data_IF_960817753798
#
_entry.id   IF_960817753798
#
_cell.length_a   1.000
_cell.length_b   1.000
_cell.length_c   1.000
_cell.angle_alpha   90.00
_cell.angle_beta   90.00
_cell.angle_gamma   90.00
#
_symmetry.space_group_name_H-M   'P 1'
#
loop_
_entity.id
_entity.type
_entity.pdbx_description
1 polymer ?
#
# COMPACT_ATOMS: atom_id res chain seq x y z
N UNK A 1 34.67 -26.80 -12.38
CA UNK A 1 33.67 -27.41 -13.38
C UNK A 1 33.05 -28.22 -12.01
N UNK A 2 31.73 -28.70 -12.41
CA UNK A 2 30.53 -29.51 -11.62
C UNK A 2 31.41 -30.82 -11.21
N UNK A 3 31.51 -31.99 -10.52
CA UNK A 3 31.40 -32.86 -10.32
C UNK A 3 30.41 -33.91 -10.52
N UNK A 4 30.11 -34.93 -11.06
CA UNK A 4 28.77 -35.79 -11.34
C UNK A 4 28.70 -36.29 -9.90
N UNK A 5 29.34 -36.48 -8.94
CA UNK A 5 29.39 -37.24 -7.59
C UNK A 5 28.77 -36.26 -7.09
N UNK A 6 28.90 -34.58 -7.02
CA UNK A 6 28.26 -33.65 -6.45
C UNK A 6 26.11 -33.69 -6.29
N UNK A 7 25.73 -34.73 -7.25
CA UNK A 7 24.16 -34.88 -7.42
C UNK A 7 23.85 -35.76 -7.04
N UNK A 8 22.82 -35.88 -5.88
CA UNK A 8 22.05 -36.94 -5.42
C UNK A 8 20.77 -37.11 -6.52
N UNK A 9 20.82 -37.89 -7.55
CA UNK A 9 19.40 -37.89 -8.26
C UNK A 9 18.90 -39.34 -8.12
N UNK A 10 17.54 -39.58 -7.99
CA UNK A 10 16.81 -40.43 -8.06
C UNK A 10 15.31 -40.78 -8.92
N UNK A 11 14.71 -41.28 -9.98
CA UNK A 11 14.15 -41.40 -10.78
C UNK A 11 13.97 -40.28 -11.37
N UNK A 12 14.89 -39.41 -11.82
CA UNK A 12 14.77 -37.94 -12.40
C UNK A 12 14.64 -36.98 -11.72
N UNK A 13 14.87 -37.37 -10.61
CA UNK A 13 14.45 -36.14 -9.53
C UNK A 13 15.94 -35.78 -9.02
N UNK A 14 16.36 -34.71 -8.88
CA UNK A 14 17.47 -34.16 -8.33
C UNK A 14 16.82 -33.61 -6.49
N UNK A 15 17.16 -34.78 -5.81
CA UNK A 15 17.46 -34.84 -4.57
C UNK A 15 18.17 -34.00 -3.86
N UNK A 16 19.61 -33.98 -4.25
CA UNK A 16 20.26 -32.42 -3.25
C UNK A 16 21.70 -32.40 -4.59
N UNK A 17 21.96 -31.01 -4.52
CA UNK A 17 23.33 -31.05 -4.55
C UNK A 17 24.55 -30.85 -3.64
N UNK A 18 25.82 -31.51 -3.41
CA UNK A 18 26.53 -31.32 -2.19
C UNK A 18 27.61 -30.35 -2.57
N UNK A 19 27.99 -30.26 -4.04
CA UNK A 19 29.00 -29.13 -4.54
C UNK A 19 28.58 -27.49 -3.74
N UNK A 20 29.24 -26.66 -3.76
CA UNK A 20 29.02 -25.16 -3.21
C UNK A 20 30.20 -24.52 -4.38
N UNK A 21 29.15 -23.20 -4.81
CA UNK A 21 29.64 -22.15 -5.54
C UNK A 21 29.56 -22.58 -7.54
N UNK A 22 30.08 -21.54 -8.09
CA UNK A 22 30.09 -21.77 -9.35
C UNK A 22 29.39 -22.08 -10.21
N UNK A 23 30.00 -22.38 -11.53
CA UNK A 23 29.24 -22.76 -12.87
C UNK A 23 28.56 -24.11 -12.71
N UNK A 24 27.33 -24.25 -12.67
CA UNK A 24 26.65 -26.03 -12.13
C UNK A 24 25.73 -25.91 -13.51
N UNK A 25 25.89 -27.57 -14.41
CA UNK A 25 25.14 -27.66 -14.86
C UNK A 25 24.67 -28.73 -14.67
N UNK A 26 23.00 -29.26 -14.46
CA UNK A 26 22.04 -30.04 -14.15
C UNK A 26 22.34 -31.26 -15.16
N UNK A 27 22.53 -32.28 -14.87
CA UNK A 27 22.44 -33.28 -16.13
C UNK A 27 21.57 -34.26 -16.60
N UNK A 28 21.17 -33.98 -17.83
CA UNK A 28 20.27 -34.27 -18.65
C UNK A 28 19.34 -35.81 -18.35
N UNK A 29 18.22 -35.71 -18.49
CA UNK A 29 17.01 -36.37 -17.98
C UNK A 29 16.51 -36.12 -16.24
N UNK A 30 17.27 -35.15 -15.72
CA UNK A 30 16.43 -34.32 -14.60
C UNK A 30 15.26 -34.17 -14.98
N UNK A 31 13.84 -34.39 -13.98
CA UNK A 31 12.80 -34.02 -14.64
C UNK A 31 12.22 -32.83 -13.87
N UNK A 32 13.32 -33.07 -12.44
CA UNK A 32 12.56 -32.40 -11.53
C UNK A 32 13.59 -31.57 -10.76
N UNK A 33 13.83 -30.59 -9.91
CA UNK A 33 14.40 -30.46 -9.02
C UNK A 33 13.21 -30.26 -7.88
N UNK A 34 14.31 -31.18 -6.88
CA UNK A 34 13.47 -31.40 -5.48
C UNK A 34 13.59 -30.52 -4.22
N UNK A 35 13.20 -30.92 -3.51
CA UNK A 35 12.63 -29.56 -2.39
C UNK A 35 14.44 -29.97 -1.82
N UNK A 36 14.29 -28.40 -1.77
CA UNK A 36 15.62 -28.25 -1.11
C UNK A 36 16.96 -28.33 -2.00
N UNK A 37 16.66 -28.51 -3.11
CA UNK A 37 17.81 -29.20 -3.66
C UNK A 37 19.21 -28.97 -3.97
N UNK A 38 19.44 -27.16 -4.06
CA UNK A 38 20.48 -26.79 -4.07
C UNK A 38 20.56 -25.66 -2.87
N UNK A 39 19.35 -25.19 -1.84
CA UNK A 39 19.18 -25.09 -0.73
C UNK A 39 20.54 -24.30 -0.35
N UNK A 40 20.81 -22.85 -0.22
CA UNK A 40 21.97 -22.72 0.22
C UNK A 40 23.76 -23.21 -0.70
N UNK A 41 23.36 -23.76 -1.57
CA UNK A 41 24.62 -24.29 -2.36
C UNK A 41 25.51 -22.80 -2.99
N UNK A 42 25.07 -21.71 -3.01
CA UNK A 42 25.30 -20.48 -3.92
C UNK A 42 26.05 -21.01 -5.45
N UNK A 43 25.55 -21.55 -6.44
CA UNK A 43 26.34 -21.32 -7.61
C UNK A 43 26.26 -19.94 -7.88
N UNK A 44 26.83 -19.49 -8.57
CA UNK A 44 26.90 -18.40 -9.28
C UNK A 44 26.18 -18.38 -10.83
N UNK A 45 26.17 -19.45 -11.58
CA UNK A 45 24.83 -19.58 -12.59
C UNK A 45 24.32 -20.99 -12.26
N UNK A 46 23.06 -21.21 -12.91
CA UNK A 46 23.02 -23.00 -13.13
C UNK A 46 22.45 -22.75 -14.09
N UNK A 47 22.73 -23.76 -15.08
CA UNK A 47 21.97 -24.34 -16.26
C UNK A 47 20.85 -25.78 -16.19
N UNK A 48 19.84 -25.57 -16.16
CA UNK A 48 18.69 -26.46 -16.30
C UNK A 48 18.77 -27.13 -17.54
N UNK A 49 18.46 -28.63 -18.01
CA UNK A 49 17.97 -29.14 -18.99
C UNK A 49 16.87 -28.69 -19.37
N UNK A 50 15.97 -28.90 -20.12
CA UNK A 50 14.97 -28.34 -21.09
C UNK A 50 13.73 -30.01 -20.28
N UNK A 51 14.10 -30.95 -20.28
CA UNK A 51 13.45 -31.95 -19.18
C UNK A 51 12.75 -32.11 -18.00
N UNK A 52 13.07 -30.59 -17.24
CA UNK A 52 12.73 -30.09 -16.06
C UNK A 52 11.42 -29.26 -16.48
N UNK A 53 10.43 -30.33 -16.18
CA UNK A 53 9.25 -29.52 -15.46
C UNK A 53 8.60 -29.03 -14.25
N UNK A 54 9.29 -29.50 -13.29
CA UNK A 54 9.19 -28.91 -11.97
C UNK A 54 9.97 -28.56 -10.79
N UNK A 55 10.22 -27.76 -10.14
CA UNK A 55 11.35 -26.87 -9.21
C UNK A 55 10.43 -26.82 -7.92
N UNK A 56 11.05 -27.31 -7.40
CA UNK A 56 10.13 -27.73 -5.45
C UNK A 56 10.65 -26.59 -4.63
N UNK A 57 9.66 -27.20 -3.76
CA UNK A 57 9.82 -26.08 -2.32
C UNK A 57 11.71 -26.25 -1.79
N UNK A 58 11.48 -24.35 -1.45
CA UNK A 58 12.94 -23.84 -1.40
C UNK A 58 14.05 -24.76 -2.67
N UNK A 59 13.84 -24.97 -3.33
CA UNK A 59 14.51 -25.78 -4.17
C UNK A 59 16.41 -24.87 -4.26
N UNK A 60 15.90 -23.40 -4.78
CA UNK A 60 17.15 -22.58 -4.64
C UNK A 60 17.36 -22.08 -3.26
N UNK A 61 16.19 -21.94 -2.55
CA UNK A 61 16.61 -21.01 -1.31
C UNK A 61 17.49 -20.85 -0.74
N UNK A 62 18.07 -19.81 -0.33
CA UNK A 62 19.32 -18.94 0.18
C UNK A 62 20.45 -19.01 -0.95
N UNK A 63 20.36 -19.63 -1.89
CA UNK A 63 21.57 -19.63 -3.26
C UNK A 63 21.82 -18.03 -3.06
N UNK A 64 22.41 -17.49 -1.99
CA UNK A 64 22.77 -16.02 -1.90
C UNK A 64 23.93 -15.44 -3.15
N UNK A 65 24.81 -16.50 -3.90
CA UNK A 65 25.48 -16.49 -5.05
C UNK A 65 25.06 -16.07 -6.65
N UNK A 66 23.65 -16.91 -6.48
CA UNK A 66 23.12 -16.98 -7.99
C UNK A 66 22.60 -15.54 -8.60
N UNK A 67 23.30 -15.40 -9.76
CA UNK A 67 23.25 -13.97 -10.56
C UNK A 67 22.49 -14.32 -11.39
N UNK A 68 22.03 -15.24 -12.00
CA UNK A 68 21.15 -15.91 -13.53
C UNK A 68 21.27 -16.94 -13.12
N UNK A 69 19.52 -17.56 -13.52
CA UNK A 69 19.02 -18.88 -13.79
C UNK A 69 18.37 -18.34 -15.01
N UNK A 70 18.55 -19.53 -16.00
CA UNK A 70 17.88 -19.73 -17.42
C UNK A 70 16.78 -21.00 -17.01
N UNK A 71 15.56 -20.63 -16.82
CA UNK A 71 14.11 -21.34 -16.52
C UNK A 71 13.91 -22.13 -18.15
N UNK A 72 13.49 -23.42 -18.02
CA UNK A 72 13.09 -24.53 -19.02
C UNK A 72 12.05 -23.83 -19.37
N UNK A 73 11.58 -23.50 -20.58
CA UNK A 73 9.96 -23.39 -21.02
C UNK A 73 9.12 -24.33 -20.44
N UNK A 74 9.33 -25.61 -20.42
CA UNK A 74 8.81 -26.19 -20.14
C UNK A 74 8.08 -26.76 -18.43
N UNK A 75 8.46 -25.77 -17.83
CA UNK A 75 8.13 -25.78 -16.71
C UNK A 75 6.87 -25.29 -16.51
N UNK A 76 6.38 -26.06 -15.74
CA UNK A 76 4.21 -26.07 -15.34
C UNK A 76 4.27 -25.42 -13.97
N UNK A 77 5.31 -25.66 -12.75
CA UNK A 77 5.13 -25.71 -11.81
C UNK A 77 6.41 -24.76 -10.76
N UNK A 78 6.65 -23.59 -10.17
CA UNK A 78 7.43 -23.26 -9.08
C UNK A 78 7.12 -23.18 -7.87
N UNK A 79 7.17 -24.20 -7.14
CA UNK A 79 6.81 -24.01 -5.54
C UNK A 79 7.30 -22.99 -4.69
N UNK A 80 6.22 -23.20 -3.31
CA UNK A 80 6.66 -21.59 -2.59
C UNK A 80 8.52 -21.46 -2.20
N UNK A 81 8.67 -20.70 -2.31
CA UNK A 81 10.50 -20.16 -1.57
C UNK A 81 10.85 -20.96 -2.82
N UNK A 82 10.88 -21.24 -4.38
CA UNK A 82 12.11 -21.65 -4.74
C UNK A 82 13.29 -21.40 -5.06
N UNK A 83 13.35 -19.53 -5.44
CA UNK A 83 14.68 -18.49 -5.13
C UNK A 83 14.45 -17.86 -3.87
N UNK A 84 13.69 -18.23 -3.03
CA UNK A 84 13.43 -17.29 -1.71
C UNK A 84 15.27 -17.13 -1.19
N UNK A 85 15.85 -15.30 -0.80
CA UNK A 85 16.94 -15.17 -0.65
C UNK A 85 18.05 -15.39 -1.60
N UNK A 86 17.83 -15.65 -3.01
CA UNK A 86 18.49 -15.35 -3.95
C UNK A 86 19.26 -13.80 -4.13
N UNK A 87 19.84 -13.36 -2.72
CA UNK A 87 19.77 -12.58 -2.92
C UNK A 87 20.72 -11.47 -4.19
N UNK A 88 21.35 -12.37 -4.34
CA UNK A 88 22.09 -11.80 -6.02
C UNK A 88 21.46 -11.82 -7.61
N UNK A 89 20.39 -12.61 -7.48
CA UNK A 89 19.79 -12.59 -8.60
C UNK A 89 19.21 -11.17 -9.16
N UNK A 90 19.99 -11.41 -10.49
CA UNK A 90 19.65 -9.58 -10.98
C UNK A 90 18.20 -9.84 -12.31
N UNK A 91 18.09 -11.28 -12.57
CA UNK A 91 16.62 -11.29 -13.46
C UNK A 91 16.95 -12.88 -13.63
N UNK A 92 15.26 -12.65 -13.98
CA UNK A 92 14.81 -14.24 -13.99
C UNK A 92 13.50 -13.82 -15.66
N UNK A 93 13.97 -15.34 -16.62
CA UNK A 93 12.79 -15.39 -17.47
C UNK A 93 11.88 -16.16 -16.60
N UNK A 94 10.83 -15.73 -16.46
CA UNK A 94 9.52 -16.85 -16.01
C UNK A 94 8.74 -18.01 -17.28
N UNK A 95 8.86 -19.16 -17.03
CA UNK A 95 8.34 -20.23 -17.76
C UNK A 95 7.16 -19.09 -18.60
N UNK A 96 6.37 -19.58 -20.12
CA UNK A 96 5.40 -19.23 -20.01
C UNK A 96 3.90 -19.84 -19.88
N UNK A 97 4.59 -21.14 -19.65
CA UNK A 97 3.42 -21.91 -19.29
C UNK A 97 3.39 -21.90 -17.58
N UNK A 98 3.75 -21.67 -16.93
CA UNK A 98 3.04 -21.08 -15.39
C UNK A 98 1.73 -20.46 -15.23
N UNK A 99 0.95 -20.98 -14.27
CA UNK A 99 -0.43 -20.18 -13.93
C UNK A 99 -1.11 -19.47 -12.76
N UNK A 100 0.88 -19.36 -11.72
CA UNK A 100 0.55 -19.09 -10.81
C UNK A 100 1.91 -18.61 -10.34
N UNK A 101 2.35 -17.65 -9.24
CA UNK A 101 3.68 -17.44 -8.96
C UNK A 101 2.68 -17.65 -7.67
N UNK A 102 4.06 -18.59 -7.01
CA UNK A 102 4.06 -19.24 -5.65
C UNK A 102 4.53 -18.15 -4.25
N UNK A 103 4.00 -18.49 -3.08
CA UNK A 103 4.18 -17.93 -2.19
C UNK A 103 5.61 -17.62 -1.43
N UNK A 104 6.11 -16.69 -1.60
CA UNK A 104 7.84 -16.13 -1.22
C UNK A 104 8.51 -16.35 -2.71
N UNK A 105 7.86 -16.86 -3.38
CA UNK A 105 9.13 -17.56 -5.26
C UNK A 105 10.52 -16.79 -5.05
N UNK A 106 10.23 -15.41 -5.23
CA UNK A 106 11.51 -14.66 -5.33
C UNK A 106 11.53 -13.42 -3.89
N UNK A 107 11.09 -13.53 -2.44
CA UNK A 107 11.32 -13.04 -1.14
C UNK A 107 12.96 -13.15 -0.68
N UNK A 108 13.05 -11.34 -0.89
CA UNK A 108 14.18 -11.00 -0.45
C UNK A 108 15.67 -11.29 -1.72
N UNK A 109 14.99 -11.20 -2.82
CA UNK A 109 16.25 -11.00 -3.96
C UNK A 109 16.49 -9.90 -4.49
N UNK A 110 17.14 -9.41 -3.27
CA UNK A 110 17.63 -7.99 -3.28
C UNK A 110 18.13 -6.88 -4.50
N UNK A 111 18.55 -7.75 -5.29
CA UNK A 111 19.36 -7.36 -6.57
C UNK A 111 18.73 -7.22 -7.61
N UNK A 112 17.29 -8.03 -7.40
CA UNK A 112 16.31 -8.73 -9.06
C UNK A 112 15.96 -7.31 -9.67
N UNK A 113 16.10 -6.84 -10.54
CA UNK A 113 15.63 -5.51 -11.15
C UNK A 113 14.52 -5.20 -11.83
N UNK A 114 14.16 -6.02 -12.46
CA UNK A 114 13.20 -6.33 -13.55
C UNK A 114 11.87 -7.86 -13.44
N UNK A 115 10.94 -7.82 -13.61
CA UNK A 115 10.11 -9.18 -13.70
C UNK A 115 8.85 -9.04 -14.70
N UNK A 116 8.57 -9.53 -15.83
CA UNK A 116 7.52 -9.75 -16.30
C UNK A 116 6.64 -10.83 -16.15
N UNK A 117 5.50 -10.98 -15.24
CA UNK A 117 5.19 -12.04 -15.07
C UNK A 117 4.04 -12.34 -16.20
N UNK A 118 4.52 -13.76 -16.73
CA UNK A 118 3.59 -13.95 -18.45
C UNK A 118 2.19 -14.07 -18.37
N UNK A 119 1.74 -13.57 -19.59
CA UNK A 119 0.03 -13.89 -19.86
C UNK A 119 -0.18 -15.42 -19.24
N UNK A 120 -1.50 -15.83 -18.57
CA UNK A 120 -1.90 -17.01 -18.28
C UNK A 120 -1.82 -17.34 -16.70
N UNK A 121 -0.68 -16.12 -16.12
CA UNK A 121 -0.43 -15.75 -15.05
C UNK A 121 -2.14 -15.64 -14.14
N UNK A 122 -2.84 -16.03 -13.37
CA UNK A 122 -3.88 -16.23 -12.22
C UNK A 122 -4.35 -15.21 -11.43
N UNK A 123 -2.82 -15.38 -10.62
CA UNK A 123 -2.77 -15.44 -9.07
C UNK A 123 -1.23 -14.98 -8.67
N UNK A 124 -0.59 -14.26 -7.86
CA UNK A 124 0.18 -13.81 -7.22
C UNK A 124 0.19 -14.35 -5.72
N UNK A 125 1.00 -15.10 -5.18
CA UNK A 125 1.14 -15.99 -3.70
C UNK A 125 1.49 -14.51 -3.13
N UNK A 126 1.42 -15.11 -1.44
CA UNK A 126 1.75 -13.88 -0.36
C UNK A 126 3.23 -13.72 -0.41
N UNK A 127 3.78 -12.51 -0.47
CA UNK A 127 4.98 -12.31 -0.01
C UNK A 127 6.26 -12.64 -1.18
N UNK A 128 5.47 -12.70 -2.39
CA UNK A 128 6.62 -13.35 -4.06
C UNK A 128 7.47 -12.49 -3.92
N UNK A 129 7.58 -11.29 -4.21
CA UNK A 129 8.21 -10.57 -4.27
C UNK A 129 8.59 -9.51 -3.29
N UNK A 130 8.45 -9.77 -1.70
CA UNK A 130 8.65 -9.21 -1.01
C UNK A 130 9.98 -9.28 -0.55
N UNK A 131 10.70 -7.48 0.04
CA UNK A 131 11.95 -7.03 -0.19
C UNK A 131 12.92 -7.37 -1.33
N UNK A 132 12.48 -7.44 -2.22
CA UNK A 132 13.01 -7.53 -3.45
C UNK A 132 13.36 -5.51 -3.98
N UNK A 133 14.10 -5.02 -2.65
CA UNK A 133 14.29 -3.97 -2.69
C UNK A 133 15.29 -3.23 -4.05
N UNK A 134 15.46 -3.59 -4.82
CA UNK A 134 15.93 -2.90 -6.45
C UNK A 134 14.90 -3.14 -7.26
N UNK A 135 14.14 -3.71 -7.32
CA UNK A 135 12.80 -4.26 -8.36
C UNK A 135 12.30 -2.79 -8.60
N UNK A 136 12.83 -1.97 -9.50
CA UNK A 136 11.89 -1.07 -10.37
C UNK A 136 11.09 -1.17 -11.20
N UNK A 137 10.88 -2.46 -11.51
CA UNK A 137 9.64 -2.42 -12.93
C UNK A 137 9.28 -3.57 -12.80
N UNK A 138 7.81 -4.06 -12.61
CA UNK A 138 6.58 -4.96 -12.51
C UNK A 138 5.79 -4.88 -13.85
N UNK A 139 6.04 -6.08 -14.84
CA UNK A 139 4.66 -5.96 -15.39
C UNK A 139 4.54 -7.38 -15.45
N UNK A 140 2.84 -7.35 -15.12
CA UNK A 140 1.49 -7.62 -14.58
C UNK A 140 0.69 -7.91 -15.76
N UNK A 141 0.74 -9.31 -16.57
CA UNK A 141 -0.19 -9.42 -17.21
C UNK A 141 -1.88 -9.47 -17.04
N UNK A 142 -2.97 -9.30 -18.51
CA UNK A 142 -4.34 -8.47 -18.27
C UNK A 142 -5.09 -9.90 -17.56
N UNK A 143 -4.53 -10.89 -17.23
CA UNK A 143 -5.21 -12.37 -16.83
C UNK A 143 -5.14 -12.63 -15.08
N UNK A 144 -4.43 -11.70 -14.54
CA UNK A 144 -4.52 -11.81 -13.10
C UNK A 144 -5.55 -10.95 -12.16
N UNK A 145 -6.35 -12.15 -11.41
CA UNK A 145 -7.47 -12.26 -10.97
C UNK A 145 -6.83 -11.71 -9.28
N UNK A 146 -6.19 -12.27 -8.58
CA UNK A 146 -5.98 -12.22 -7.45
C UNK A 146 -4.27 -11.91 -7.03
N UNK A 147 -3.66 -10.12 -6.07
CA UNK A 147 -2.62 -10.76 -5.70
C UNK A 147 -2.31 -10.50 -4.27
N UNK A 148 -1.83 -11.54 -3.07
CA UNK A 148 -2.24 -11.42 -2.09
C UNK A 148 -1.41 -10.68 -1.09
N UNK A 149 -1.27 -10.53 -0.14
CA UNK A 149 -0.96 -10.23 1.14
C UNK A 149 0.77 -10.01 0.87
N UNK A 150 1.16 -8.66 1.11
CA UNK A 150 2.44 -8.15 0.80
C UNK A 150 3.48 -8.73 -0.85
N UNK A 151 2.71 -8.98 -1.64
CA UNK A 151 3.43 -9.23 -2.81
C UNK A 151 5.02 -8.44 -3.08
N UNK A 152 4.36 -7.31 -2.64
CA UNK A 152 5.43 -6.27 -3.38
C UNK A 152 6.22 -5.54 -1.71
N UNK A 153 5.93 -6.20 -1.17
CA UNK A 153 6.38 -5.37 0.22
C UNK A 153 7.73 -4.93 0.40
N UNK A 154 8.24 -4.37 0.56
CA UNK A 154 9.47 -3.35 0.62
C UNK A 154 10.62 -3.48 -0.76
N UNK A 155 9.31 -3.40 -2.04
CA UNK A 155 10.42 -3.13 -3.18
C UNK A 155 10.85 -1.71 -3.30
N UNK A 156 11.90 -1.26 -2.51
CA UNK A 156 12.27 0.23 -2.14
C UNK A 156 12.54 1.25 -3.19
N UNK A 157 12.80 0.08 -4.62
CA UNK A 157 13.18 0.98 -5.84
C UNK A 157 12.06 1.37 -6.58
N UNK A 158 10.97 0.56 -6.42
CA UNK A 158 9.32 0.35 -7.85
C UNK A 158 9.50 1.72 -7.63
N UNK A 159 8.85 2.51 -8.67
CA UNK A 159 8.79 3.74 -9.21
C UNK A 159 7.28 3.73 -9.49
N UNK A 160 6.59 2.78 -10.24
CA UNK A 160 5.35 3.35 -10.86
C UNK A 160 4.90 1.21 -11.04
N UNK A 161 3.50 1.59 -10.45
CA UNK A 161 3.07 0.03 -10.91
C UNK A 161 1.20 0.38 -11.68
N UNK A 162 1.30 -0.46 -12.51
CA UNK A 162 -0.12 -0.36 -13.48
C UNK A 162 -0.37 -1.87 -12.87
N UNK A 163 -2.02 -1.80 -11.97
CA UNK A 163 -2.94 -2.88 -11.56
C UNK A 163 -3.98 -3.29 -12.59
N UNK A 164 -3.89 -4.48 -12.88
CA UNK A 164 -4.46 -5.02 -14.25
C UNK A 164 -6.07 -5.46 -13.77
N UNK A 165 -6.89 -4.84 -14.66
CA UNK A 165 -8.39 -4.40 -14.69
C UNK A 165 -9.36 -5.63 -13.57
N UNK A 166 -8.53 -7.23 -13.63
CA UNK A 166 -9.26 -8.05 -13.09
C UNK A 166 -9.23 -8.04 -11.48
N UNK A 167 -8.47 -6.85 -11.13
CA UNK A 167 -8.15 -6.97 -9.62
C UNK A 167 -9.22 -5.95 -9.18
N UNK A 168 -9.93 -6.76 -7.99
CA UNK A 168 -10.92 -6.04 -7.16
C UNK A 168 -10.65 -5.22 -5.51
N UNK A 169 -9.41 -6.19 -5.60
CA UNK A 169 -9.11 -5.72 -3.87
C UNK A 169 -7.18 -5.43 -4.39
N UNK A 170 -6.87 -4.52 -3.42
CA UNK A 170 -5.06 -4.76 -3.08
C UNK A 170 -5.26 -5.07 -1.82
N UNK A 171 -4.78 -5.98 -1.69
CA UNK A 171 -4.31 -6.93 -0.34
C UNK A 171 -3.71 -5.97 0.80
N UNK A 172 -3.49 -6.69 1.64
CA UNK A 172 -2.95 -6.17 2.71
C UNK A 172 -1.23 -5.84 2.63
N UNK A 173 -0.74 -4.61 2.79
CA UNK A 173 0.42 -4.53 2.77
C UNK A 173 1.19 -4.46 1.62
N UNK A 174 0.53 -4.57 0.58
CA UNK A 174 0.51 -5.20 -0.86
C UNK A 174 1.81 -4.15 -1.57
N UNK A 175 2.06 -3.15 -0.89
CA UNK A 175 2.81 -1.97 -1.72
C UNK A 175 3.66 -1.66 -0.26
N UNK A 176 3.45 -2.13 0.95
CA UNK A 176 3.65 -1.73 2.20
C UNK A 176 5.62 -1.00 1.70
N UNK A 177 6.20 -0.34 2.59
CA UNK A 177 7.67 0.04 2.00
C UNK A 177 7.68 -0.16 0.76
N UNK A 178 7.15 0.41 0.05
CA UNK A 178 7.84 1.08 -1.22
C UNK A 178 7.84 2.48 -1.40
N UNK A 179 9.27 2.72 -0.73
CA UNK A 179 9.86 4.05 -0.54
C UNK A 179 10.12 4.97 -2.02
N UNK A 180 10.11 4.23 -3.00
CA UNK A 180 10.23 5.01 -4.37
C UNK A 180 8.95 5.15 -5.26
N UNK A 181 7.84 4.79 -5.10
CA UNK A 181 6.61 4.74 -5.49
C UNK A 181 5.83 6.01 -5.88
N UNK A 182 5.70 6.34 -6.46
CA UNK A 182 5.48 7.82 -6.80
C UNK A 182 3.93 7.41 -8.03
N UNK A 183 4.28 6.03 -8.56
CA UNK A 183 2.80 6.45 -9.50
C UNK A 183 2.16 5.27 -9.80
N UNK A 184 0.70 5.05 -9.65
CA UNK A 184 -0.08 3.80 -9.32
C UNK A 184 -1.56 3.80 -9.92
N UNK A 185 -1.49 3.20 -11.23
CA UNK A 185 -3.10 3.18 -11.91
C UNK A 185 -3.76 2.21 -11.21
N UNK A 186 -4.67 2.57 -10.69
CA UNK A 186 -5.57 1.39 -10.13
C UNK A 186 -7.24 1.17 -11.12
N UNK A 187 -7.14 -0.09 -11.34
CA UNK A 187 -7.99 -0.28 -12.40
C UNK A 187 -10.08 -0.28 -11.20
N UNK A 188 -10.69 0.43 -12.57
CA UNK A 188 -12.46 1.10 -12.63
C UNK A 188 -12.41 0.03 -11.27
N UNK A 189 -12.58 -1.28 -11.60
CA UNK A 189 -13.23 -1.96 -10.91
C UNK A 189 -12.36 -2.45 -9.35
N UNK A 190 -11.75 -1.61 -8.49
CA UNK A 190 -11.39 -1.61 -7.75
C UNK A 190 -12.28 -1.44 -6.58
N UNK A 191 -12.69 -2.69 -5.29
CA UNK A 191 -13.59 -2.33 -4.42
C UNK A 191 -13.21 -1.39 -3.06
N UNK A 192 -11.61 -2.36 -3.17
CA UNK A 192 -10.73 -2.22 -1.19
C UNK A 192 -9.72 -2.37 -1.55
N UNK A 193 -9.18 -1.38 -0.97
CA UNK A 193 -7.80 -1.03 -0.48
C UNK A 193 -7.22 -1.68 0.90
N UNK A 194 -6.73 -2.85 0.52
CA UNK A 194 -6.84 -3.17 2.19
C UNK A 194 -5.69 -2.17 3.43
N UNK A 195 -5.40 -3.20 4.37
CA UNK A 195 -4.98 -2.79 5.49
C UNK A 195 -3.42 -2.51 4.97
N UNK A 196 -2.62 -1.28 4.92
CA UNK A 196 -1.16 -1.22 5.34
C UNK A 196 -0.87 -1.15 3.98
N UNK A 197 -1.55 -1.06 2.63
CA UNK A 197 -1.59 -1.46 1.15
C UNK A 197 -0.70 -0.10 1.28
N UNK A 198 -0.57 0.94 1.19
CA UNK A 198 0.11 1.49 0.72
C UNK A 198 1.16 2.49 2.37
N UNK A 199 1.42 1.65 3.21
CA UNK A 199 1.92 1.99 4.55
C UNK A 199 3.64 2.18 3.92
N UNK A 200 3.86 3.07 4.40
CA UNK A 200 5.70 4.13 4.06
C UNK A 200 5.98 4.61 2.89
N UNK A 201 4.81 4.77 1.78
CA UNK A 201 5.27 5.13 0.54
C UNK A 201 5.54 6.44 0.58
N UNK A 202 6.49 7.18 0.80
CA UNK A 202 6.39 8.85 1.23
C UNK A 202 6.45 9.12 -0.14
N UNK A 203 6.87 8.76 -1.44
CA UNK A 203 6.83 9.58 -2.70
C UNK A 203 5.92 9.19 -3.45
N UNK A 204 4.53 8.96 -2.85
CA UNK A 204 3.33 9.10 -3.15
C UNK A 204 2.65 10.12 -3.00
N UNK A 205 2.53 11.36 -4.43
CA UNK A 205 1.95 12.81 -4.59
C UNK A 205 0.77 12.57 -4.67
N UNK A 206 0.31 11.80 -5.36
CA UNK A 206 -1.37 11.98 -5.70
C UNK A 206 -1.79 10.20 -5.85
N UNK A 207 -2.96 10.15 -5.64
CA UNK A 207 -3.62 8.87 -6.27
C UNK A 207 -5.11 8.99 -6.69
N UNK A 208 -5.41 8.71 -7.90
CA UNK A 208 -6.77 8.84 -8.36
C UNK A 208 -7.23 7.53 -8.26
N UNK A 209 -8.43 6.77 -7.14
CA UNK A 209 -8.79 6.58 -6.32
C UNK A 209 -10.29 6.32 -7.39
N UNK A 210 -10.63 4.91 -7.62
CA UNK A 210 -11.65 4.71 -8.80
C UNK A 210 -13.21 5.06 -8.25
N UNK A 211 -14.36 5.21 -8.75
CA UNK A 211 -15.49 5.60 -8.61
C UNK A 211 -16.33 4.91 -7.48
N UNK A 212 -16.00 3.62 -8.15
CA UNK A 212 -16.39 1.96 -7.73
C UNK A 212 -15.91 2.06 -5.90
N UNK A 213 -14.81 2.60 -5.87
CA UNK A 213 -14.14 2.09 -4.35
C UNK A 213 -14.95 2.18 -3.02
N UNK A 214 -14.89 1.21 -2.17
CA UNK A 214 -16.09 1.51 -1.41
C UNK A 214 -15.11 0.94 0.46
N UNK A 215 -13.80 0.75 0.32
CA UNK A 215 -13.45 0.51 1.75
C UNK A 215 -11.23 0.97 1.44
N UNK A 216 -11.51 1.80 2.59
CA UNK A 216 -10.12 2.35 1.88
C UNK A 216 -9.68 1.22 4.05
N UNK A 217 -9.00 0.47 3.93
CA UNK A 217 -7.97 -0.19 5.37
C UNK A 217 -7.45 0.51 6.47
N UNK A 218 -7.01 -0.14 7.55
CA UNK A 218 -6.29 0.62 8.49
C UNK A 218 -4.98 0.71 8.19
N UNK A 219 -4.21 2.03 8.33
CA UNK A 219 -3.23 2.82 8.20
C UNK A 219 -2.78 2.43 6.51
N UNK A 220 -3.59 2.54 5.54
CA UNK A 220 -3.79 1.94 4.17
C UNK A 220 -2.78 2.95 3.36
N UNK A 221 -2.80 4.72 4.04
CA UNK A 221 -1.63 5.36 3.50
C UNK A 221 -0.90 6.18 4.22
N UNK A 222 -0.29 5.17 5.63
CA UNK A 222 -0.11 6.11 6.61
C UNK A 222 1.40 6.30 6.17
N UNK A 223 2.14 7.42 6.84
CA UNK A 223 3.36 7.93 6.35
C UNK A 223 3.25 8.13 4.85
N UNK A 224 2.20 7.87 4.02
CA UNK A 224 2.56 8.73 2.61
C UNK A 224 2.81 10.36 2.86
N UNK A 225 3.78 10.48 3.36
CA UNK A 225 4.43 12.31 3.94
C UNK A 225 3.97 13.22 2.86
N UNK A 226 4.62 12.88 1.66
CA UNK A 226 4.24 13.79 0.44
C UNK A 226 2.82 13.33 -0.25
N UNK A 227 1.67 12.83 0.21
CA UNK A 227 0.79 12.66 -0.41
C UNK A 227 -0.70 13.95 -0.04
N UNK A 228 -0.31 15.33 -1.16
CA UNK A 228 -0.98 16.28 -0.90
C UNK A 228 -2.29 16.14 -1.14
N UNK A 229 -3.02 15.36 -2.11
CA UNK A 229 -4.21 15.35 -2.34
C UNK A 229 -4.41 14.18 -2.44
N UNK A 230 -5.73 14.06 -1.78
CA UNK A 230 -6.59 12.46 -2.61
C UNK A 230 -8.05 12.94 -2.20
N UNK A 231 -8.91 12.66 -3.62
CA UNK A 231 -9.89 12.74 -3.95
C UNK A 231 -10.69 11.39 -3.52
N UNK A 232 -11.66 11.07 -2.33
CA UNK A 232 -12.34 10.16 -2.15
C UNK A 232 -13.62 9.96 -3.16
N UNK A 233 -14.25 8.85 -3.16
CA UNK A 233 -15.17 8.45 -4.10
C UNK A 233 -16.74 8.76 -3.26
N UNK A 234 -17.79 9.16 -4.07
CA UNK A 234 -18.75 9.21 -3.31
C UNK A 234 -19.45 7.99 -3.23
N UNK A 235 -18.77 6.46 -3.62
CA UNK A 235 -19.59 5.23 -3.00
C UNK A 235 -18.60 4.56 -2.07
N UNK A 236 -17.48 5.27 -1.35
CA UNK A 236 -16.88 5.06 -0.06
C UNK A 236 -17.56 5.19 1.13
N UNK A 237 -17.85 3.87 1.59
CA UNK A 237 -18.38 3.50 2.77
C UNK A 237 -17.50 3.44 4.10
N UNK A 238 -16.58 3.53 4.20
CA UNK A 238 -15.02 2.69 5.41
C UNK A 238 -14.42 3.36 4.90
N UNK A 239 -13.73 4.08 6.07
CA UNK A 239 -12.17 4.56 6.56
C UNK A 239 -11.66 3.46 7.90
N UNK A 240 -10.70 3.03 7.39
CA UNK A 240 -9.82 2.08 8.66
C UNK A 240 -9.23 3.07 9.09
N UNK A 241 -8.87 2.56 10.71
CA UNK A 241 -8.29 3.29 11.61
C UNK A 241 -6.73 3.85 10.93
N UNK A 242 -6.70 4.57 11.52
CA UNK A 242 -5.28 5.83 11.03
C UNK A 242 -5.08 5.80 9.47
N UNK A 243 -6.01 5.58 8.67
CA UNK A 243 -5.60 5.20 7.65
C UNK A 243 -4.91 6.07 6.31
N UNK A 244 -4.83 7.43 6.86
CA UNK A 244 -4.12 8.67 6.09
C UNK A 244 -3.17 9.11 7.53
N UNK A 245 -2.71 8.32 8.74
CA UNK A 245 -2.11 9.05 9.10
C UNK A 245 -0.55 9.44 8.75
N UNK A 246 -0.54 10.41 9.50
CA UNK A 246 0.98 10.72 8.82
C UNK A 246 1.27 11.58 8.02
N UNK A 247 0.27 11.62 7.04
CA UNK A 247 0.21 12.49 5.54
C UNK A 247 0.23 13.81 6.14
N UNK A 248 1.76 14.06 6.00
CA UNK A 248 2.56 15.89 6.28
C UNK A 248 2.17 16.42 5.45
N UNK A 249 1.97 15.93 4.04
CA UNK A 249 1.52 17.21 2.97
C UNK A 249 -0.27 17.26 2.84
N UNK A 250 -1.12 16.54 3.31
CA UNK A 250 -2.53 16.61 3.26
C UNK A 250 -2.93 17.57 3.71
N UNK A 251 -3.26 18.99 2.31
CA UNK A 251 -3.83 20.30 2.97
C UNK A 251 -5.29 20.06 3.08
N UNK A 252 -6.02 19.28 2.50
CA UNK A 252 -7.38 19.29 2.64
C UNK A 252 -8.26 18.02 2.29
N UNK A 253 -9.18 17.66 2.29
CA UNK A 253 -9.47 16.33 2.74
C UNK A 253 -11.43 16.84 2.51
N UNK A 254 -12.23 16.00 1.37
CA UNK A 254 -13.77 15.84 1.86
C UNK A 254 -14.21 14.60 1.82
N UNK A 255 -14.78 14.50 3.02
CA UNK A 255 -15.37 12.29 3.56
C UNK A 255 -16.81 12.76 3.11
N UNK A 256 -16.88 11.55 1.59
CA UNK A 256 -18.21 11.55 1.41
C UNK A 256 -19.22 11.51 2.11
N UNK A 257 -20.74 11.90 1.78
CA UNK A 257 -21.57 11.34 2.82
C UNK A 257 -21.81 10.20 2.74
N UNK A 258 -21.63 9.04 1.99
CA UNK A 258 -21.81 7.92 1.51
C UNK A 258 -21.19 7.11 3.03
N UNK A 259 -19.69 7.54 3.53
CA UNK A 259 -18.94 7.07 4.40
C UNK A 259 -19.88 6.83 5.60
N UNK A 260 -20.24 5.76 6.17
CA UNK A 260 -21.01 5.25 7.48
C UNK A 260 -20.06 4.49 8.45
N UNK A 261 -18.85 4.30 8.12
CA UNK A 261 -17.69 3.71 9.18
C UNK A 261 -16.20 4.71 8.87
N UNK A 262 -16.23 5.28 9.56
CA UNK A 262 -15.05 6.26 10.51
C UNK A 262 -14.30 5.53 11.80
N UNK A 263 -13.50 5.03 11.64
CA UNK A 263 -12.65 4.41 12.86
C UNK A 263 -11.96 5.63 13.09
N UNK A 264 -10.60 5.06 14.42
CA UNK A 264 -9.95 5.98 15.30
C UNK A 264 -9.08 6.47 14.54
N UNK A 265 -7.98 8.32 14.76
CA UNK A 265 -6.94 8.79 14.10
C UNK A 265 -6.53 8.72 12.78
N UNK A 266 -7.84 8.70 11.86
CA UNK A 266 -7.52 8.64 10.70
C UNK A 266 -6.27 9.60 9.97
N UNK A 267 -6.48 11.00 10.50
CA UNK A 267 -6.07 11.73 10.03
C UNK A 267 -4.90 12.06 10.90
N UNK A 268 -4.64 11.08 11.74
CA UNK A 268 -3.54 11.78 13.18
C UNK A 268 -2.08 11.94 12.54
N UNK A 269 -1.94 13.10 13.16
CA UNK A 269 -0.68 13.76 12.74
C UNK A 269 -0.17 14.42 11.21
N UNK A 270 -1.35 14.42 10.35
CA UNK A 270 -1.56 15.57 9.18
C UNK A 270 -1.09 16.70 9.23
N UNK A 271 -0.14 17.24 9.62
CA UNK A 271 0.54 18.42 10.36
C UNK A 271 -0.13 19.83 9.21
N UNK A 272 -0.16 19.67 7.83
CA UNK A 272 -0.58 20.75 6.90
C UNK A 272 -2.31 20.61 6.83
N UNK A 273 -2.86 19.90 7.23
CA UNK A 273 -4.33 19.70 7.38
C UNK A 273 -4.92 21.19 7.65
N UNK A 274 -5.29 22.17 6.80
CA UNK A 274 -6.07 23.05 6.66
C UNK A 274 -7.03 22.65 7.16
N UNK A 275 -8.15 22.03 5.64
CA UNK A 275 -9.80 22.37 5.66
C UNK A 275 -10.07 20.09 5.68
N UNK A 276 -11.11 20.32 6.55
CA UNK A 276 -11.84 19.14 6.43
C UNK A 276 -13.19 19.31 6.42
N UNK A 277 -14.03 18.77 5.25
CA UNK A 277 -15.63 18.25 5.70
C UNK A 277 -15.66 17.29 5.87
N UNK A 278 -16.88 16.88 6.68
CA UNK A 278 -17.15 15.93 7.23
C UNK A 278 -18.67 15.08 6.95
N UNK A 279 -18.98 14.65 6.68
CA UNK A 279 -20.35 14.35 6.09
C UNK A 279 -21.59 14.28 6.91
N UNK A 280 -22.47 14.85 6.83
CA UNK A 280 -23.52 15.25 7.36
C UNK A 280 -23.93 14.22 8.65
N UNK A 281 -24.14 13.13 7.98
CA UNK A 281 -24.82 11.83 8.33
C UNK A 281 -24.10 11.32 10.21
N UNK A 282 -22.71 11.94 10.39
CA UNK A 282 -22.28 12.06 11.31
C UNK A 282 -22.78 12.65 13.15
N UNK A 283 -22.97 11.55 13.58
CA UNK A 283 -24.08 11.70 14.86
C UNK A 283 -22.73 11.80 16.04
N UNK A 284 -21.29 11.26 15.48
CA UNK A 284 -20.27 11.40 17.05
C UNK A 284 -19.23 11.45 15.98
N UNK A 285 -17.64 12.34 16.46
CA UNK A 285 -16.41 12.08 16.02
C UNK A 285 -15.81 10.49 16.68
N UNK A 286 -15.21 9.99 15.75
CA UNK A 286 -14.50 8.78 15.99
C UNK A 286 -13.03 9.97 16.97
N UNK A 287 -12.53 8.73 17.94
CA UNK A 287 -11.27 9.70 18.83
C UNK A 287 -10.41 9.89 17.70
N UNK A 288 -9.65 11.02 18.54
CA UNK A 288 -8.44 11.01 17.68
C UNK A 288 -8.20 11.28 16.22
N UNK A 289 -9.23 11.79 15.68
CA UNK A 289 -9.40 12.13 14.22
C UNK A 289 -8.28 12.79 13.96
N UNK A 290 -8.17 14.11 14.56
CA UNK A 290 -7.44 15.18 14.01
C UNK A 290 -6.45 15.34 15.03
N UNK A 291 -5.82 14.25 15.64
CA UNK A 291 -4.48 14.37 16.59
C UNK A 291 -3.46 15.03 15.95
N UNK A 292 -2.68 16.05 16.48
CA UNK A 292 -1.82 16.69 15.96
C UNK A 292 -1.63 17.46 14.92
N UNK A 293 -3.27 17.85 14.09
CA UNK A 293 -2.76 18.49 13.13
C UNK A 293 -3.20 19.74 13.18
N UNK A 294 -2.07 20.31 13.46
CA UNK A 294 -1.69 21.44 14.23
C UNK A 294 -2.46 22.99 13.28
N UNK A 295 -2.46 22.70 11.95
CA UNK A 295 -3.02 23.41 10.74
C UNK A 295 -4.44 23.70 10.78
N UNK A 296 -4.96 22.52 11.34
CA UNK A 296 -6.40 22.85 11.09
C UNK A 296 -6.98 24.12 11.33
N UNK A 297 -7.35 24.64 10.86
CA UNK A 297 -8.32 26.25 10.65
C UNK A 297 -10.02 25.89 10.04
N UNK A 298 -10.03 25.14 9.41
CA UNK A 298 -11.06 24.93 8.73
C UNK A 298 -12.14 23.62 8.75
N UNK A 299 -12.91 23.52 10.15
CA UNK A 299 -13.69 21.99 9.59
C UNK A 299 -15.35 22.37 9.71
N UNK A 300 -15.98 21.45 8.41
CA UNK A 300 -16.96 21.87 8.50
C UNK A 300 -17.70 20.49 8.98
N UNK A 301 -18.57 20.03 10.16
CA UNK A 301 -18.66 19.58 10.86
C UNK A 301 -20.35 19.50 10.81
N UNK A 302 -21.36 19.50 9.92
CA UNK A 302 -22.83 19.56 10.17
C UNK A 302 -23.50 19.11 11.10
N UNK A 303 -23.16 17.66 10.97
CA UNK A 303 -23.73 16.78 11.96
C UNK A 303 -23.41 16.56 13.25
N UNK A 304 -22.52 17.15 13.30
CA UNK A 304 -22.01 16.62 15.07
C UNK A 304 -22.05 18.17 15.96
N UNK A 305 -22.64 17.70 17.42
CA UNK A 305 -22.82 18.70 18.51
C UNK A 305 -21.26 19.05 18.79
N UNK A 306 -21.60 21.05 18.86
CA UNK A 306 -20.09 21.40 19.34
C UNK A 306 -19.69 20.74 20.38
N UNK A 307 -20.73 20.64 22.00
CA UNK A 307 -20.19 19.41 22.84
C UNK A 307 -19.17 18.29 22.22
N UNK A 308 -19.08 17.61 21.53
CA UNK A 308 -18.68 16.25 21.14
C UNK A 308 -17.54 16.74 20.36
N UNK A 309 -16.93 17.86 19.85
CA UNK A 309 -15.75 18.35 19.38
C UNK A 309 -15.09 17.99 20.42
N UNK A 310 -14.02 18.20 20.27
CA UNK A 310 -12.94 17.88 21.14
C UNK A 310 -12.51 19.44 21.36
N UNK A 311 -12.02 20.13 23.04
CA UNK A 311 -11.81 21.02 22.86
C UNK A 311 -10.50 21.74 22.67
N UNK A 312 -9.82 21.16 21.66
CA UNK A 312 -8.68 21.50 21.00
C UNK A 312 -8.97 22.17 19.74
N UNK A 313 -8.15 22.23 19.12
CA UNK A 313 -8.30 22.71 17.63
C UNK A 313 -9.45 22.47 16.66
N UNK A 314 -10.16 21.41 16.95
CA UNK A 314 -11.32 21.18 16.29
C UNK A 314 -12.47 22.22 16.65
N UNK A 315 -13.26 22.31 18.07
CA UNK A 315 -13.93 24.00 18.19
C UNK A 315 -13.19 25.07 18.03
N UNK A 316 -12.23 25.65 17.74
CA UNK A 316 -11.56 26.80 17.38
C UNK A 316 -12.14 26.62 15.73
N UNK A 317 -11.30 25.44 14.91
CA UNK A 317 -11.67 25.80 13.16
C UNK A 317 -13.39 25.59 13.03
N UNK A 318 -14.07 24.43 14.01
CA UNK A 318 -15.44 25.21 13.56
C UNK A 318 -16.11 26.55 14.16
N UNK A 319 -15.72 27.21 15.15
CA UNK A 319 -16.21 28.89 14.90
C UNK A 319 -15.53 29.38 14.57
N UNK A 320 -14.33 29.27 13.82
CA UNK A 320 -14.13 30.18 12.54
C UNK A 320 -14.77 30.07 11.45
N UNK A 321 -14.60 28.85 10.71
CA UNK A 321 -16.11 28.12 9.94
C UNK A 321 -17.53 29.36 10.25
N UNK A 322 -17.84 28.94 11.05
CA UNK A 322 -19.25 29.46 11.40
C UNK A 322 -19.13 31.18 11.22
N UNK A 323 -18.21 31.96 11.93
CA UNK A 323 -18.32 33.16 11.53
C UNK A 323 -17.77 33.46 9.95
N UNK A 324 -16.72 32.79 9.44
CA UNK A 324 -17.05 33.09 7.88
C UNK A 324 -18.48 32.53 7.25
N UNK A 325 -18.93 31.59 7.33
CA UNK A 325 -20.33 31.63 7.01
C UNK A 325 -21.29 32.72 7.56
N UNK A 326 -21.36 33.49 8.75
CA UNK A 326 -22.65 34.20 9.18
C UNK A 326 -22.36 35.36 8.42
N UNK A 327 -20.88 35.95 8.35
CA UNK A 327 -20.49 37.52 7.59
C UNK A 327 -21.15 37.01 6.10
N UNK A 328 -20.85 35.92 5.38
CA UNK A 328 -20.92 35.31 4.30
C UNK A 328 -22.69 35.63 3.85
N UNK A 329 -23.42 35.77 4.78
CA UNK A 329 -24.86 35.62 4.70
C UNK A 329 -25.51 34.10 4.76
N UNK A 330 -24.63 33.32 4.92
CA UNK A 330 -25.30 32.06 4.71
C UNK A 330 -26.37 31.69 6.20
N UNK A 331 -27.54 30.70 5.27
CA UNK A 331 -28.06 30.29 6.04
C UNK A 331 -27.41 28.97 6.81
N UNK A 332 -28.04 29.44 8.44
CA UNK A 332 -27.25 28.12 9.15
C UNK A 332 -28.83 27.92 10.24
N UNK A 333 -28.67 26.41 10.83
CA UNK A 333 -30.02 26.24 11.43
C UNK A 333 -30.26 27.17 12.62
N UNK A 334 -31.14 27.46 13.34
CA UNK A 334 -31.65 28.34 14.54
C UNK A 334 -30.70 27.77 15.46
N UNK A 335 -30.87 27.01 15.88
CA UNK A 335 -30.21 25.66 17.22
C UNK A 335 -29.10 25.99 17.04
N UNK A 336 -27.86 25.81 15.46
CA UNK A 336 -26.79 25.84 15.59
C UNK A 336 -25.70 27.43 15.97
N UNK A 337 -26.54 28.64 15.25
CA UNK A 337 -26.46 29.68 15.89
C UNK A 337 -26.37 29.82 16.91
N UNK A 338 -27.40 29.54 17.67
CA UNK A 338 -27.37 29.76 19.22
C UNK A 338 -26.29 28.97 19.70
N UNK A 339 -25.77 27.57 19.40
CA UNK A 339 -24.78 26.81 19.95
C UNK A 339 -23.52 28.01 19.46
N UNK A 340 -23.15 28.23 18.44
CA UNK A 340 -22.05 28.72 17.96
C UNK A 340 -21.64 30.28 18.48
N UNK A 341 -23.28 30.91 18.78
CA UNK A 341 -22.67 32.31 19.51
C UNK A 341 -22.40 31.87 20.88
N UNK A 342 -23.17 31.27 21.75
CA UNK A 342 -22.94 31.23 22.80
C UNK A 342 -21.66 30.83 22.79
N UNK A 343 -20.87 29.57 22.02
CA UNK A 343 -19.87 29.14 22.55
C UNK A 343 -18.74 30.18 22.25
N UNK A 344 -18.55 31.40 21.07
CA UNK A 344 -17.87 32.36 20.86
C UNK A 344 -17.86 33.29 21.99
N UNK A 345 -18.98 33.75 22.22
CA UNK A 345 -18.95 34.83 23.62
C UNK A 345 -18.42 34.04 24.85
N UNK A 346 -18.61 32.54 25.04
CA UNK A 346 -17.73 32.19 26.11
C UNK A 346 -15.90 31.77 26.57
N UNK A 347 -15.90 31.77 24.88
CA UNK A 347 -14.22 31.86 24.99
C UNK A 347 -13.69 32.59 24.17
N UNK A 348 -14.45 33.96 24.22
CA UNK A 348 -13.52 35.01 23.82
C UNK A 348 -12.43 35.26 23.88
N UNK A 349 -11.89 35.25 25.54
CA UNK A 349 -10.51 35.51 25.34
C UNK A 349 -9.37 34.33 24.69
N UNK A 350 -10.14 33.17 24.66
CA UNK A 350 -9.23 32.18 23.73
C UNK A 350 -9.00 32.39 22.39
N UNK A 351 -10.30 32.90 21.82
CA UNK A 351 -10.27 33.21 20.40
C UNK A 351 -9.86 34.41 19.67
N UNK A 352 -9.55 35.07 20.46
CA UNK A 352 -9.17 36.51 20.50
C UNK A 352 -7.85 36.48 19.95
N UNK A 353 -6.99 35.99 19.93
CA UNK A 353 -5.62 35.45 19.63
C UNK A 353 -5.38 34.95 17.99
N UNK A 354 -6.72 34.07 17.42
CA UNK A 354 -6.58 34.25 16.15
C UNK A 354 -7.96 35.23 15.45
N UNK A 355 -8.03 36.16 16.11
CA UNK A 355 -8.76 37.26 14.93
C UNK A 355 -8.56 38.21 14.61
N UNK A 356 -7.01 37.96 14.89
CA UNK A 356 -6.06 38.72 13.94
C UNK A 356 -5.80 38.02 12.65
N UNK A 357 -5.63 36.61 12.47
CA UNK A 357 -5.82 35.69 11.55
C UNK A 357 -7.35 36.02 10.80
N UNK A 358 -8.38 35.77 11.56
CA UNK A 358 -9.44 35.69 10.68
C UNK A 358 -10.65 36.95 10.83
N UNK A 359 -10.85 38.02 10.19
CA UNK A 359 -11.42 39.18 10.10
C UNK A 359 -12.50 38.80 10.40
N UNK A 360 -13.40 37.73 10.50
CA UNK A 360 -15.05 37.27 10.06
C UNK A 360 -15.19 36.59 11.70
N UNK A 361 -14.20 36.04 12.54
CA UNK A 361 -14.68 35.98 13.43
C UNK A 361 -14.09 37.47 14.62
N UNK A 362 -13.40 38.02 14.27
CA UNK A 362 -13.37 39.38 14.49
C UNK A 362 -14.29 40.17 15.15
N UNK A 363 -14.97 40.66 13.92
CA UNK A 363 -16.79 40.96 13.61
C UNK A 363 -17.38 40.32 14.32
N UNK A 364 -17.48 38.87 14.44
CA UNK A 364 -18.39 38.80 15.41
C UNK A 364 -17.69 38.37 17.24
N UNK A 365 -16.55 38.92 17.39
CA UNK A 365 -16.06 38.65 18.67
C UNK A 365 -16.39 40.44 19.11
N UNK A 366 -16.49 41.09 18.76
CA UNK A 366 -16.81 42.76 18.34
C UNK A 366 -18.37 43.23 19.12
N UNK A 367 -19.16 42.09 18.11
CA UNK A 367 -20.47 42.06 18.00
C UNK A 367 -21.03 41.88 19.24
#
# INVERSE_FOLDING_TARGET
>A
MTSPEDFVIQDGVLLAYRGYGGLVTVPEGVTKIGREAFAGAGPERITLPESVTEIGYQAFGGCTSLIRIDLPQGIKQLDIGAFWRCTALTGVTLPKGITSISQRLFSGCDHLTQVTIPEGVTAIGPNAFAQCERLAGVVLPGSLVQIRRGAFEDCADLTEITIPKGITELSHGLFCGCHSLASVTLPEGLKKIGEAAFLNCPNLTELSLPEGLEEIGRIAFSNCVRLAHIALPEGLKKLGLGAFGHCKALGEITIPESVTELEHEIFNECAALERVRLPSNLTQLPWHLFLRCENLADLQADGVPLSQLPDSLCKRAAAVNFARRTVAGEAFPEDRRIEFTKYIRSQRKKLAPLAAQYPELRQLLEA
#
